data_IF_321544789377
#
_entry.id   IF_321544789377
#
_cell.length_a   1.000
_cell.length_b   1.000
_cell.length_c   1.000
_cell.angle_alpha   90.00
_cell.angle_beta   90.00
_cell.angle_gamma   90.00
#
_symmetry.space_group_name_H-M   'P 1'
#
loop_
_entity.id
_entity.type
_entity.pdbx_description
1 polymer ?
#
# COMPACT_ATOMS: atom_id res chain seq x y z
N UNK A 1 -19.09 -4.31 7.11
CA UNK A 1 -17.48 -5.35 6.97
C UNK A 1 -16.99 -5.27 8.10
N UNK A 2 -16.27 -6.25 8.62
CA UNK A 2 -15.82 -6.41 10.16
C UNK A 2 -14.09 -6.04 9.67
N UNK A 3 -13.67 -4.87 10.05
CA UNK A 3 -12.32 -4.54 10.17
C UNK A 3 -11.74 -5.27 11.13
N UNK A 4 -10.70 -6.05 10.93
CA UNK A 4 -9.91 -6.81 12.26
C UNK A 4 -8.69 -5.94 12.19
N UNK A 5 -8.13 -5.52 13.39
CA UNK A 5 -6.74 -4.87 13.60
C UNK A 5 -5.83 -5.45 15.04
N UNK A 6 -5.46 -5.98 14.91
CA UNK A 6 -4.38 -6.50 15.70
C UNK A 6 -2.54 -5.76 15.70
N UNK A 7 -1.82 -6.16 16.58
CA UNK A 7 -0.64 -5.91 16.70
C UNK A 7 0.68 -7.02 16.05
N UNK A 8 1.50 -6.26 15.16
CA UNK A 8 2.54 -7.52 14.56
C UNK A 8 3.71 -7.89 15.96
N UNK A 9 3.63 -9.41 15.92
CA UNK A 9 5.48 -9.28 16.37
C UNK A 9 6.18 -9.82 15.93
N UNK A 10 7.30 -9.13 15.66
CA UNK A 10 7.55 -8.86 14.33
C UNK A 10 9.42 -9.10 15.14
N UNK A 11 10.48 -9.61 14.45
CA UNK A 11 11.57 -9.71 14.11
C UNK A 11 12.08 -8.00 13.59
N UNK A 12 13.77 -8.15 13.53
CA UNK A 12 14.47 -6.63 13.42
C UNK A 12 14.52 -6.79 11.76
N UNK A 13 14.03 -7.74 10.98
CA UNK A 13 14.15 -7.70 9.52
C UNK A 13 12.69 -7.58 8.87
N UNK A 14 12.01 -8.61 9.44
CA UNK A 14 10.55 -7.96 9.16
C UNK A 14 10.16 -6.27 9.34
N UNK A 15 10.38 -5.97 10.32
CA UNK A 15 10.45 -4.53 10.67
C UNK A 15 10.92 -3.71 9.53
N UNK A 16 12.06 -3.61 9.30
CA UNK A 16 12.94 -3.35 8.00
C UNK A 16 12.20 -3.55 6.70
N UNK A 17 11.82 -5.04 6.51
CA UNK A 17 11.06 -5.17 4.82
C UNK A 17 9.57 -4.48 5.57
N UNK A 18 8.96 -4.37 6.24
CA UNK A 18 7.63 -3.42 6.60
C UNK A 18 7.84 -2.22 6.19
N UNK A 19 9.11 -1.81 6.61
CA UNK A 19 9.51 -0.26 6.29
C UNK A 19 9.83 0.19 5.08
N UNK A 20 10.73 -0.33 4.50
CA UNK A 20 11.06 -0.51 3.11
C UNK A 20 9.57 -0.54 2.14
N UNK A 21 8.34 -1.43 2.00
CA UNK A 21 7.64 -1.20 1.98
C UNK A 21 6.50 -0.33 1.82
N UNK A 22 6.51 -0.10 2.92
CA UNK A 22 5.66 1.58 3.61
C UNK A 22 6.39 2.78 2.44
N UNK A 23 7.36 2.40 2.86
CA UNK A 23 8.25 3.42 2.34
C UNK A 23 8.19 3.60 0.17
N UNK A 24 8.08 2.31 0.32
CA UNK A 24 7.36 2.07 -1.48
C UNK A 24 6.56 2.89 -1.69
N UNK A 25 5.11 2.52 -1.03
CA UNK A 25 4.12 2.99 -0.89
C UNK A 25 4.15 4.58 -1.11
N UNK A 26 4.73 5.07 0.25
CA UNK A 26 4.82 6.22 -0.07
C UNK A 26 5.09 6.78 -1.04
N UNK A 27 6.30 6.94 -1.28
CA UNK A 27 7.18 7.06 -3.06
C UNK A 27 6.34 6.70 -4.43
N UNK A 28 5.26 5.34 -4.53
CA UNK A 28 4.44 5.48 -5.72
C UNK A 28 3.58 6.46 -5.50
N UNK A 29 2.72 6.67 -4.35
CA UNK A 29 1.79 7.75 -4.39
C UNK A 29 2.32 9.18 -4.39
N UNK A 30 2.91 9.34 -4.15
CA UNK A 30 3.52 10.64 -4.50
C UNK A 30 4.20 11.08 -5.75
N UNK A 31 4.66 9.83 -6.24
CA UNK A 31 4.80 10.31 -7.84
C UNK A 31 3.83 10.06 -8.86
N UNK A 32 3.17 9.42 -8.52
CA UNK A 32 1.92 9.42 -9.04
C UNK A 32 0.91 10.70 -8.50
N UNK A 33 1.00 10.83 -7.33
CA UNK A 33 0.14 12.32 -7.43
C UNK A 33 0.71 13.44 -8.01
N UNK A 34 1.96 13.44 -8.24
CA UNK A 34 2.72 14.58 -9.04
C UNK A 34 2.55 14.44 -10.70
N UNK A 35 2.40 13.30 -10.99
CA UNK A 35 2.26 13.21 -12.42
C UNK A 35 0.64 13.43 -12.40
N UNK A 36 -0.31 12.95 -11.88
CA UNK A 36 -1.79 13.26 -11.88
C UNK A 36 -1.96 14.65 -11.99
N UNK A 37 -1.23 15.71 -10.85
CA UNK A 37 -1.16 16.79 -10.72
C UNK A 37 -0.82 17.56 -12.27
N UNK A 38 0.32 17.56 -12.80
CA UNK A 38 0.54 17.81 -13.92
C UNK A 38 -0.13 17.66 -15.37
N UNK A 39 -0.84 16.14 -15.48
CA UNK A 39 -1.49 15.83 -16.35
C UNK A 39 -2.95 16.60 -16.17
N UNK A 40 -3.69 17.07 -15.05
CA UNK A 40 -4.59 17.69 -14.70
C UNK A 40 -4.57 19.09 -15.22
N UNK A 41 -3.20 19.75 -15.28
CA UNK A 41 -3.17 21.05 -15.42
C UNK A 41 -2.87 20.85 -16.91
N UNK A 42 -2.39 20.50 -17.04
CA UNK A 42 -2.10 20.20 -19.29
C UNK A 42 -3.70 19.98 -19.23
N UNK A 43 -4.85 19.57 -18.90
CA UNK A 43 -6.45 19.44 -19.20
C UNK A 43 -6.51 18.05 -19.63
N UNK A 44 -5.93 17.08 -18.82
CA UNK A 44 -6.33 15.49 -18.94
C UNK A 44 -6.73 15.09 -18.08
N UNK A 45 -7.36 14.21 -18.27
CA UNK A 45 -8.30 13.20 -17.49
C UNK A 45 -7.40 12.21 -16.81
N UNK A 46 -6.32 12.16 -16.28
CA UNK A 46 -5.73 10.99 -15.17
C UNK A 46 -6.57 10.22 -14.54
N UNK A 47 -6.16 8.88 -14.52
CA UNK A 47 -6.91 7.80 -13.62
C UNK A 47 -5.79 6.43 -13.38
N UNK A 48 -6.16 5.86 -12.25
CA UNK A 48 -5.10 5.18 -11.93
C UNK A 48 -4.29 3.90 -12.88
N UNK A 49 -5.25 3.59 -13.31
CA UNK A 49 -5.05 2.51 -14.94
C UNK A 49 -3.62 3.04 -15.83
N UNK A 50 -3.96 4.37 -16.27
CA UNK A 50 -2.77 4.91 -16.96
C UNK A 50 -1.64 5.51 -15.79
N UNK A 51 -1.33 5.65 -14.45
CA UNK A 51 -0.18 6.24 -13.76
C UNK A 51 0.40 4.60 -14.06
N UNK A 52 -0.36 3.71 -13.36
CA UNK A 52 -0.02 2.16 -13.49
C UNK A 52 1.01 1.67 -14.16
N UNK A 53 0.09 1.95 -15.88
CA UNK A 53 1.01 1.94 -17.02
C UNK A 53 1.95 2.38 -17.36
N UNK A 54 1.87 4.00 -17.29
CA UNK A 54 3.13 4.66 -17.28
C UNK A 54 4.18 4.25 -16.62
N UNK A 55 4.25 3.75 -14.95
CA UNK A 55 4.93 3.71 -13.84
C UNK A 55 6.00 2.39 -14.30
N UNK A 56 5.13 1.07 -14.96
CA UNK A 56 5.52 -0.13 -14.95
C UNK A 56 6.42 -0.08 -16.58
N UNK A 57 6.28 0.66 -17.59
CA UNK A 57 6.77 0.43 -18.45
C UNK A 57 8.23 1.56 -19.01
N UNK A 58 7.93 2.89 -17.68
CA UNK A 58 8.56 4.09 -18.13
C UNK A 58 9.80 4.24 -16.53
N UNK A 59 9.10 4.28 -15.50
CA UNK A 59 9.48 4.43 -14.07
C UNK A 59 10.06 3.39 -13.54
N UNK A 60 9.28 2.35 -13.39
CA UNK A 60 9.93 1.44 -12.26
C UNK A 60 10.98 0.82 -12.79
N UNK A 61 11.32 0.53 -14.39
CA UNK A 61 12.79 -0.03 -14.89
C UNK A 61 13.74 1.01 -14.36
N UNK A 62 13.95 2.39 -14.20
CA UNK A 62 14.80 2.92 -13.56
C UNK A 62 15.13 2.80 -11.98
N UNK A 63 14.48 2.00 -11.12
CA UNK A 63 14.40 1.74 -10.06
C UNK A 63 14.74 0.45 -9.45
N UNK A 64 15.92 0.11 -9.65
CA UNK A 64 16.57 -1.39 -9.27
C UNK A 64 15.90 -2.26 -7.95
N UNK A 65 15.83 -1.33 -7.20
CA UNK A 65 15.59 -1.51 -6.05
C UNK A 65 14.08 -2.23 -5.73
N UNK A 66 13.10 -1.51 -6.16
CA UNK A 66 11.51 -2.30 -6.69
C UNK A 66 11.26 -3.60 -6.73
N UNK A 67 12.51 -4.08 -7.48
CA UNK A 67 12.20 -5.49 -7.60
C UNK A 67 11.73 -6.53 -6.73
N UNK A 68 13.15 -5.75 -5.34
CA UNK A 68 13.02 -6.84 -3.98
C UNK A 68 11.54 -6.48 -3.29
N UNK A 69 10.57 -5.76 -4.23
CA UNK A 69 9.60 -5.28 -3.09
C UNK A 69 8.21 -5.99 -4.30
N UNK A 70 7.00 -6.26 -2.98
CA UNK A 70 5.66 -6.87 -3.83
C UNK A 70 5.20 -5.43 -4.60
N UNK A 71 5.28 -6.04 -6.02
CA UNK A 71 4.30 -5.59 -7.16
C UNK A 71 3.04 -4.88 -6.55
N UNK A 72 2.34 -5.37 -6.06
CA UNK A 72 0.98 -4.87 -5.09
C UNK A 72 0.95 -3.64 -4.58
N UNK A 73 2.34 -3.65 -3.71
CA UNK A 73 2.76 -2.50 -3.19
C UNK A 73 2.28 -1.04 -3.50
N UNK A 74 2.54 -0.54 -5.03
CA UNK A 74 2.26 -0.01 -5.84
C UNK A 74 1.13 -0.11 -6.46
N UNK A 75 0.58 -1.09 -6.75
CA UNK A 75 -0.48 -0.65 -7.63
C UNK A 75 -1.70 -0.18 -6.68
N UNK A 76 -1.46 -1.19 -5.16
CA UNK A 76 -2.38 -0.41 -4.35
C UNK A 76 -2.26 1.00 -3.73
N UNK A 77 -1.18 1.68 -3.93
CA UNK A 77 -0.76 3.24 -3.80
C UNK A 77 -1.69 3.78 -5.28
N UNK A 78 -1.29 3.46 -6.41
CA UNK A 78 -2.18 3.83 -7.45
C UNK A 78 -3.72 3.92 -7.49
N UNK A 79 -4.05 2.72 -6.70
CA UNK A 79 -5.50 2.69 -6.45
C UNK A 79 -6.01 3.36 -5.75
N UNK A 80 -5.36 3.46 -4.32
CA UNK A 80 -6.23 4.61 -3.27
C UNK A 80 -5.79 5.98 -3.72
N UNK A 81 -5.23 6.30 -4.61
CA UNK A 81 -4.58 7.60 -5.09
C UNK A 81 -6.00 8.14 -6.16
N UNK A 82 -6.03 7.29 -7.14
CA UNK A 82 -7.66 6.97 -8.29
C UNK A 82 -8.60 7.14 -7.03
N UNK A 83 -8.87 6.51 -5.98
CA UNK A 83 -10.16 6.77 -5.14
C UNK A 83 -10.03 8.01 -3.95
N UNK A 84 -8.99 8.29 -3.67
CA UNK A 84 -9.32 9.67 -3.33
C UNK A 84 -9.51 10.95 -4.10
N UNK A 85 -9.14 10.29 -5.45
CA UNK A 85 -9.36 11.68 -6.21
C UNK A 85 -11.23 11.79 -6.30
N UNK A 86 -11.19 10.45 -7.14
CA UNK A 86 -12.92 9.93 -7.06
C UNK A 86 -13.65 10.71 -5.79
N UNK A 87 -13.31 10.62 -4.93
CA UNK A 87 -13.53 10.99 -3.43
C UNK A 87 -13.94 12.38 -2.98
N UNK A 88 -12.75 12.91 -3.67
CA UNK A 88 -12.77 14.62 -3.42
C UNK A 88 -13.62 15.33 -4.86
N UNK A 89 -13.50 14.59 -6.05
CA UNK A 89 -14.78 14.97 -6.82
C UNK A 89 -16.13 15.41 -7.03
N UNK A 90 -16.30 13.63 -6.01
CA UNK A 90 -17.91 13.66 -5.18
C UNK A 90 -17.88 14.87 -4.02
N UNK A 91 -17.09 15.16 -3.49
CA UNK A 91 -17.03 16.22 -2.27
C UNK A 91 -17.47 15.48 -1.42
N UNK A 92 -16.96 14.39 -0.96
CA UNK A 92 -16.72 12.87 -0.14
C UNK A 92 -15.74 12.76 0.74
N UNK A 93 -14.54 14.13 -0.02
CA UNK A 93 -13.09 13.90 0.51
C UNK A 93 -12.46 15.66 0.36
N UNK A 94 -11.00 15.39 0.71
CA UNK A 94 -10.33 16.44 0.59
C UNK A 94 -9.28 16.14 -0.63
N UNK A 95 -9.25 17.30 -1.34
CA UNK A 95 -7.83 17.35 -2.21
C UNK A 95 -6.48 16.15 -1.74
N UNK A 96 -6.02 15.47 -2.98
CA UNK A 96 -5.13 14.44 -2.00
C UNK A 96 -4.26 15.11 -2.04
N UNK A 97 -3.11 15.01 -1.23
CA UNK A 97 -1.81 15.62 -0.49
C UNK A 97 -0.54 14.52 -0.70
N UNK A 98 0.47 14.68 -0.80
CA UNK A 98 1.87 14.34 -0.60
C UNK A 98 2.05 13.88 1.07
N UNK A 99 2.37 12.29 1.01
CA UNK A 99 2.61 11.40 1.84
C UNK A 99 3.77 12.08 2.65
N UNK A 100 3.96 11.83 3.59
CA UNK A 100 4.98 12.23 4.58
C UNK A 100 5.36 11.32 5.54
N UNK A 101 6.89 10.74 5.64
CA UNK A 101 7.42 9.75 6.14
C UNK A 101 7.12 10.15 7.45
N UNK A 102 6.62 8.65 8.67
CA UNK A 102 6.59 8.78 9.67
C UNK A 102 5.22 9.04 9.86
N UNK A 103 4.29 9.41 8.94
CA UNK A 103 2.63 10.16 8.89
C UNK A 103 1.88 9.34 8.43
N UNK A 104 1.43 8.25 8.94
CA UNK A 104 0.44 7.22 8.36
C UNK A 104 1.11 6.64 7.35
N UNK A 105 2.20 5.93 7.49
CA UNK A 105 2.57 4.68 7.01
C UNK A 105 2.29 3.53 6.98
N UNK A 106 2.06 3.23 5.94
CA UNK A 106 1.00 1.92 5.34
C UNK A 106 1.18 1.54 4.03
N UNK A 107 0.94 0.47 3.65
CA UNK A 107 1.01 -0.47 2.46
C UNK A 107 0.04 -1.61 2.74
N UNK A 108 -0.51 -1.84 1.40
CA UNK A 108 -1.47 -2.39 1.10
C UNK A 108 -0.74 -3.95 0.23
N UNK A 109 -1.14 -5.30 0.65
CA UNK A 109 -1.04 -6.44 -0.67
C UNK A 109 -2.27 -7.36 -0.31
N UNK A 110 -2.42 -8.17 -1.71
CA UNK A 110 -3.17 -9.39 -1.73
C UNK A 110 -2.26 -10.29 -1.99
N UNK A 111 -3.00 -11.64 -2.55
CA UNK A 111 -2.60 -12.35 -2.85
C UNK A 111 -3.27 -13.09 -4.24
N UNK A 112 -2.91 -12.13 -5.32
CA UNK A 112 -3.39 -12.17 -6.49
C UNK A 112 -4.89 -12.47 -6.65
N UNK A 113 -5.76 -12.21 -6.06
CA UNK A 113 -7.39 -12.83 -6.31
C UNK A 113 -7.57 -13.97 -5.57
N UNK A 114 -6.64 -14.68 -4.79
CA UNK A 114 -6.93 -15.77 -3.70
C UNK A 114 -7.12 -14.94 -2.52
N UNK A 115 -8.05 -16.44 -1.53
CA UNK A 115 -8.25 -15.76 -0.41
C UNK A 115 -6.58 -15.72 0.58
N UNK A 116 -6.42 -14.95 1.49
CA UNK A 116 -5.35 -14.72 3.29
C UNK A 116 -6.37 -16.06 3.39
N UNK A 117 -6.03 -16.90 4.42
CA UNK A 117 -6.43 -17.45 5.33
C UNK A 117 -5.73 -17.22 7.04
N UNK A 118 -6.12 -16.36 7.48
CA UNK A 118 -5.67 -15.64 9.04
C UNK A 118 -6.47 -16.89 10.17
N UNK A 119 -4.78 -18.06 10.60
CA UNK A 119 -5.66 -18.84 11.43
C UNK A 119 -4.90 -18.17 12.60
N UNK A 120 -5.58 -18.41 14.03
CA UNK A 120 -4.45 -18.51 15.48
C UNK A 120 -3.56 -17.14 15.22
N UNK A 121 -2.43 -17.41 15.73
CA UNK A 121 -1.69 -16.40 16.23
C UNK A 121 -0.41 -16.04 14.76
N UNK A 122 -0.40 -16.89 13.96
CA UNK A 122 0.63 -17.33 12.92
C UNK A 122 0.50 -17.04 11.73
N UNK A 123 0.50 -16.12 10.79
CA UNK A 123 -0.06 -16.27 9.81
C UNK A 123 1.14 -15.71 8.51
N UNK A 124 1.00 -16.40 7.37
CA UNK A 124 1.87 -16.30 6.61
C UNK A 124 1.09 -15.42 5.38
N UNK A 125 1.83 -14.22 5.56
CA UNK A 125 1.37 -13.11 4.89
C UNK A 125 2.29 -12.77 3.35
N UNK A 126 1.46 -12.55 2.26
CA UNK A 126 2.38 -12.84 0.66
C UNK A 126 3.42 -11.77 0.76
N UNK A 127 4.35 -12.30 0.21
CA UNK A 127 5.90 -11.89 0.28
C UNK A 127 6.56 -11.28 1.52
N UNK A 128 5.70 -11.25 2.24
CA UNK A 128 6.24 -11.06 3.73
C UNK A 128 7.19 -12.24 4.46
N UNK A 129 6.03 -13.55 4.30
CA UNK A 129 6.14 -14.49 5.00
C UNK A 129 5.56 -14.92 6.58
N UNK A 130 5.68 -15.38 7.27
CA UNK A 130 5.39 -16.02 8.38
C UNK A 130 5.58 -14.68 9.05
N UNK A 131 4.46 -14.26 9.97
CA UNK A 131 4.42 -13.48 10.89
C UNK A 131 3.13 -13.95 11.80
N UNK A 132 3.76 -13.09 13.31
CA UNK A 132 3.24 -13.46 14.50
C UNK A 132 2.33 -12.45 14.66
N UNK A 133 1.11 -12.23 15.53
CA UNK A 133 -0.17 -11.70 16.12
C UNK A 133 0.35 -11.38 18.00
N UNK A 134 -0.43 -10.49 18.25
CA UNK A 134 -0.40 -10.05 19.61
C UNK A 134 -1.67 -11.24 20.13
N UNK A 135 -3.32 -11.16 19.47
CA UNK A 135 -3.83 -11.78 19.39
C UNK A 135 -4.48 -12.48 18.29
N UNK A 136 -5.19 -13.76 18.58
CA UNK A 136 -6.06 -14.87 17.62
C UNK A 136 -6.58 -14.10 16.59
N UNK A 137 -6.38 -13.85 15.34
CA UNK A 137 -7.49 -13.65 14.17
C UNK A 137 -7.83 -15.36 13.87
N UNK A 138 -9.12 -15.23 13.42
CA UNK A 138 -9.50 -16.29 12.83
C UNK A 138 -10.43 -15.45 11.64
N UNK A 139 -9.82 -15.19 10.31
CA UNK A 139 -10.65 -14.56 8.94
C UNK A 139 -9.84 -15.28 7.44
N UNK A 140 -10.87 -15.03 6.65
CA UNK A 140 -10.64 -14.82 5.60
C UNK A 140 -10.31 -13.54 4.85
N UNK A 141 -9.89 -13.16 4.40
CA UNK A 141 -9.52 -11.83 3.42
C UNK A 141 -8.82 -12.02 2.20
N UNK A 142 -9.39 -10.93 0.98
CA UNK A 142 -8.68 -11.01 -0.17
C UNK A 142 -7.60 -9.84 0.27
N UNK A 143 -7.39 -8.85 1.16
CA UNK A 143 -6.44 -7.97 0.76
C UNK A 143 -5.70 -7.95 2.30
N UNK A 144 -4.66 -7.76 2.79
CA UNK A 144 -3.83 -7.34 3.98
C UNK A 144 -3.42 -5.85 3.69
N UNK A 145 -4.16 -4.89 4.81
CA UNK A 145 -3.21 -3.56 4.93
C UNK A 145 -2.48 -3.25 6.29
N UNK A 146 -1.44 -3.12 5.92
CA UNK A 146 0.44 -3.45 7.42
C UNK A 146 0.28 -1.71 7.64
N UNK A 147 0.14 -1.59 8.37
CA UNK A 147 0.59 0.24 8.87
C UNK A 147 1.42 0.45 10.37
N UNK A 148 1.89 1.33 10.55
CA UNK A 148 2.94 1.78 11.16
C UNK A 148 1.78 2.94 12.53
N UNK A 149 2.12 2.55 13.59
CA UNK A 149 1.46 3.60 14.74
C UNK A 149 2.25 3.70 15.68
N UNK A 150 2.34 4.73 16.43
CA UNK A 150 3.50 4.67 17.61
C UNK A 150 4.75 3.46 17.39
N UNK A 151 5.21 3.69 16.57
CA UNK A 151 6.30 2.95 16.91
C UNK A 151 6.16 1.14 16.57
N UNK A 152 4.74 0.73 16.08
CA UNK A 152 4.22 -0.17 16.32
C UNK A 152 3.48 -0.71 14.87
N UNK A 153 3.89 -1.76 14.59
CA UNK A 153 3.18 -2.18 13.35
C UNK A 153 1.99 -3.25 13.54
N UNK A 154 0.84 -2.94 12.70
CA UNK A 154 -0.25 -3.38 12.45
C UNK A 154 -0.79 -3.44 11.34
#
# INVERSE_FOLDING_TARGET
MKSIRTKLKLNNQQKTLLAQHAGYSRWCYNWGLSLWNAAYTDGYKPNARKLREVFTNHTKPLYPWMKNLSSKVYQYAFINLGEAFKRFFQGLGKRPRFKKKGKSDSFTIDNCGKPIELNGWNHNIPFIGWVKTYEPIEATTQKITISRQAGDWY
#
